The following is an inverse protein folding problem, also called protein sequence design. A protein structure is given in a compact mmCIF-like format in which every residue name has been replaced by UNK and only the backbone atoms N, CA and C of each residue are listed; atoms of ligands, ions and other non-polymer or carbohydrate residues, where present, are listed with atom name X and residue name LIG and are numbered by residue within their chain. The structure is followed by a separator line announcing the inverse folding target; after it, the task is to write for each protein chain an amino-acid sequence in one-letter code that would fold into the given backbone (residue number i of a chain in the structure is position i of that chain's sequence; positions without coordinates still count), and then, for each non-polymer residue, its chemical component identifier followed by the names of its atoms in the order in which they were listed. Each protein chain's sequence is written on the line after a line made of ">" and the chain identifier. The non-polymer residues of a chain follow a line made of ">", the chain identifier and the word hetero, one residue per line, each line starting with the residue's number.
data_IF_010134024519
#
_entry.id   IF_010134024519
#
_cell.length_a   1.000
_cell.length_b   1.000
_cell.length_c   1.000
_cell.angle_alpha   90.00
_cell.angle_beta   90.00
_cell.angle_gamma   90.00
#
_symmetry.space_group_name_H-M   'P 1'
#
loop_
_entity.id
_entity.type
_entity.pdbx_description
1 polymer ?
#
# COMPACT_ATOMS: atom_id res chain seq x y z
N UNK A 1 82.20 -23.36 -24.49
CA UNK A 1 80.64 -23.46 -25.22
C UNK A 1 79.64 -22.10 -26.30
N UNK A 2 80.01 -22.35 -27.18
CA UNK A 2 80.15 -21.21 -28.58
C UNK A 2 78.58 -20.64 -28.08
N UNK A 3 78.67 -19.53 -27.78
CA UNK A 3 77.66 -18.41 -27.61
C UNK A 3 76.09 -18.50 -28.78
N UNK A 4 76.78 -19.11 -30.46
CA UNK A 4 75.90 -19.21 -31.47
C UNK A 4 74.97 -20.47 -30.99
N UNK A 5 75.79 -21.62 -30.35
CA UNK A 5 74.91 -22.71 -29.74
C UNK A 5 73.89 -22.39 -28.79
N UNK A 6 74.12 -21.65 -28.05
CA UNK A 6 72.99 -21.42 -26.65
C UNK A 6 72.26 -20.57 -27.33
N UNK A 7 72.44 -20.08 -28.24
CA UNK A 7 71.81 -18.77 -29.19
C UNK A 7 70.32 -19.77 -29.94
N UNK A 8 70.55 -20.29 -30.48
CA UNK A 8 70.45 -21.53 -31.32
C UNK A 8 69.33 -22.40 -30.48
N UNK A 9 69.79 -23.22 -29.74
CA UNK A 9 69.35 -24.15 -28.52
C UNK A 9 67.86 -23.11 -27.80
N UNK A 10 67.66 -21.69 -27.42
CA UNK A 10 67.03 -20.51 -27.37
C UNK A 10 65.73 -20.71 -28.42
N UNK A 11 66.23 -20.44 -29.34
CA UNK A 11 65.71 -20.31 -30.37
C UNK A 11 64.60 -21.02 -31.00
N UNK A 12 65.12 -22.80 -30.96
CA UNK A 12 64.56 -23.73 -30.58
C UNK A 12 63.22 -24.32 -29.76
N UNK A 13 63.94 -23.24 -28.87
CA UNK A 13 62.61 -23.61 -27.51
C UNK A 13 61.97 -22.88 -27.60
N UNK A 14 61.68 -21.40 -28.41
CA UNK A 14 60.86 -20.74 -28.40
C UNK A 14 59.77 -21.23 -29.60
N UNK A 15 60.55 -21.81 -30.84
CA UNK A 15 59.45 -22.78 -31.52
C UNK A 15 58.92 -24.11 -31.16
N UNK A 16 58.84 -24.27 -30.05
CA UNK A 16 58.28 -26.10 -29.63
C UNK A 16 57.46 -25.02 -28.64
N UNK A 17 57.97 -23.80 -27.98
CA UNK A 17 56.40 -23.08 -27.07
C UNK A 17 55.18 -22.89 -27.79
N UNK A 18 55.36 -22.17 -29.16
CA UNK A 18 54.51 -21.71 -29.92
C UNK A 18 53.83 -23.00 -30.63
N UNK A 19 54.51 -24.14 -30.41
CA UNK A 19 52.84 -24.82 -31.04
C UNK A 19 52.23 -25.71 -30.27
N UNK A 20 52.15 -25.19 -28.97
CA UNK A 20 50.52 -25.84 -27.74
C UNK A 20 49.83 -24.88 -28.77
N UNK A 21 49.24 -25.02 -29.53
CA UNK A 21 47.78 -24.72 -30.21
C UNK A 21 46.53 -25.31 -28.94
N UNK A 22 46.30 -24.45 -28.28
CA UNK A 22 44.96 -24.70 -27.58
C UNK A 22 44.19 -25.38 -28.75
N UNK A 23 43.78 -26.66 -28.83
CA UNK A 23 42.47 -26.88 -29.62
C UNK A 23 41.62 -27.44 -28.34
N UNK A 24 40.75 -25.90 -28.66
CA UNK A 24 39.66 -25.84 -27.94
C UNK A 24 38.70 -26.73 -28.93
N UNK A 25 38.20 -27.56 -28.45
CA UNK A 25 37.78 -28.85 -29.14
C UNK A 25 35.88 -27.91 -28.65
N UNK A 26 35.75 -27.56 -29.20
CA UNK A 26 34.23 -26.60 -29.49
C UNK A 26 33.83 -27.71 -30.17
N UNK A 27 32.98 -28.87 -28.93
CA UNK A 27 31.67 -29.71 -29.68
C UNK A 27 31.03 -28.73 -30.07
N UNK A 28 30.68 -28.36 -31.41
CA UNK A 28 29.66 -27.55 -31.79
C UNK A 28 28.18 -28.66 -31.55
N UNK A 29 27.72 -27.89 -30.43
CA UNK A 29 26.73 -28.45 -29.64
C UNK A 29 25.54 -27.87 -30.99
N UNK A 30 25.22 -29.03 -31.46
CA UNK A 30 24.24 -29.12 -32.48
C UNK A 30 23.02 -28.38 -32.53
N UNK A 31 22.52 -26.97 -32.84
CA UNK A 31 21.45 -26.84 -32.11
C UNK A 31 20.14 -27.04 -32.86
N UNK A 32 19.70 -28.37 -31.86
CA UNK A 32 18.61 -28.65 -32.47
C UNK A 32 17.50 -27.64 -32.22
N UNK A 33 17.01 -27.14 -33.46
CA UNK A 33 15.83 -26.24 -33.11
C UNK A 33 14.38 -26.55 -32.56
N UNK A 34 14.14 -26.05 -31.01
CA UNK A 34 13.22 -26.58 -30.62
C UNK A 34 11.79 -26.40 -30.74
N UNK A 35 11.01 -27.13 -31.04
CA UNK A 35 9.44 -26.34 -31.16
C UNK A 35 9.08 -25.04 -30.05
N UNK A 36 8.06 -24.29 -30.59
CA UNK A 36 7.94 -22.90 -29.49
C UNK A 36 7.37 -23.76 -28.31
N UNK A 37 6.26 -25.03 -28.41
CA UNK A 37 5.27 -25.64 -27.73
C UNK A 37 6.24 -26.53 -26.04
N UNK A 38 7.49 -26.92 -26.96
CA UNK A 38 8.61 -27.76 -26.54
C UNK A 38 9.22 -26.56 -25.23
N UNK A 39 9.27 -25.71 -26.12
CA UNK A 39 10.49 -24.18 -25.25
C UNK A 39 9.02 -23.94 -23.95
N UNK A 40 7.94 -23.70 -24.47
CA UNK A 40 6.86 -23.42 -23.27
C UNK A 40 6.61 -24.10 -22.18
N UNK A 41 6.73 -25.32 -22.95
CA UNK A 41 6.50 -26.30 -21.77
C UNK A 41 7.54 -26.94 -20.58
N UNK A 42 8.93 -26.40 -21.43
CA UNK A 42 10.13 -26.82 -20.53
C UNK A 42 10.33 -25.29 -19.38
N UNK A 43 9.68 -24.32 -20.28
CA UNK A 43 9.66 -22.72 -19.15
C UNK A 43 8.90 -23.33 -17.77
N UNK A 44 7.43 -23.54 -18.25
CA UNK A 44 6.43 -24.12 -17.07
C UNK A 44 6.68 -25.22 -16.19
N UNK A 45 7.59 -26.45 -16.92
CA UNK A 45 8.29 -27.54 -15.68
C UNK A 45 8.96 -26.55 -14.81
N UNK A 46 9.73 -25.81 -15.43
CA UNK A 46 10.69 -25.09 -14.50
C UNK A 46 10.19 -24.12 -13.31
N UNK A 47 9.07 -23.46 -13.92
CA UNK A 47 7.99 -22.40 -13.01
C UNK A 47 7.47 -23.30 -11.74
N UNK A 48 6.84 -24.62 -12.59
CA UNK A 48 6.38 -25.50 -11.37
C UNK A 48 7.60 -25.81 -10.45
N UNK A 49 8.96 -26.33 -11.14
CA UNK A 49 10.09 -27.13 -10.08
C UNK A 49 10.31 -25.79 -9.32
N UNK A 50 10.01 -24.19 -9.33
CA UNK A 50 10.39 -23.26 -8.36
C UNK A 50 12.18 -22.62 -9.06
N UNK A 51 12.94 -23.09 -10.05
CA UNK A 51 13.65 -23.09 -10.78
C UNK A 51 13.46 -20.92 -11.25
N UNK A 52 12.80 -20.57 -11.23
CA UNK A 52 12.37 -19.51 -11.29
C UNK A 52 13.52 -18.57 -12.58
N UNK A 53 14.76 -18.31 -12.21
CA UNK A 53 15.26 -17.82 -13.36
C UNK A 53 15.53 -18.26 -14.56
N UNK A 54 15.84 -19.66 -14.29
CA UNK A 54 15.69 -20.77 -16.08
C UNK A 54 14.24 -20.51 -16.32
N UNK A 55 12.87 -20.53 -15.47
CA UNK A 55 12.02 -20.77 -16.44
C UNK A 55 12.11 -19.22 -17.10
N UNK A 56 12.47 -18.44 -16.31
CA UNK A 56 12.37 -16.79 -16.89
C UNK A 56 13.22 -16.61 -18.61
N UNK A 57 14.43 -17.31 -18.46
CA UNK A 57 15.42 -17.36 -19.45
C UNK A 57 15.01 -18.63 -20.73
N UNK A 58 14.08 -19.09 -20.50
CA UNK A 58 12.82 -20.37 -21.71
C UNK A 58 12.00 -19.39 -22.03
N UNK A 59 11.23 -18.60 -21.09
CA UNK A 59 9.70 -17.80 -21.96
C UNK A 59 10.99 -16.40 -22.65
N UNK A 60 11.57 -16.19 -22.23
CA UNK A 60 11.86 -15.32 -22.93
C UNK A 60 12.72 -15.32 -24.67
N UNK A 61 12.97 -17.23 -24.58
CA UNK A 61 13.72 -17.48 -25.80
C UNK A 61 12.33 -18.02 -26.78
N UNK A 62 11.13 -18.35 -25.38
CA UNK A 62 9.82 -18.40 -26.35
C UNK A 62 9.83 -16.75 -27.40
N UNK A 63 9.66 -15.90 -26.70
CA UNK A 63 9.29 -14.57 -27.55
C UNK A 63 10.47 -14.50 -28.65
N UNK A 64 11.95 -14.63 -28.32
CA UNK A 64 13.05 -14.25 -29.20
C UNK A 64 13.42 -15.18 -30.35
N UNK A 65 12.54 -16.66 -30.59
CA UNK A 65 12.13 -17.47 -31.74
C UNK A 65 11.63 -17.78 -31.96
N UNK A 66 10.36 -17.19 -31.50
CA UNK A 66 8.96 -17.43 -32.28
C UNK A 66 8.01 -15.84 -31.60
N UNK A 67 8.62 -14.77 -31.91
CA UNK A 67 7.78 -13.36 -31.88
C UNK A 67 5.83 -13.56 -32.04
N UNK A 68 5.81 -14.18 -33.37
CA UNK A 68 4.66 -13.76 -33.88
C UNK A 68 3.61 -15.46 -33.10
N UNK A 69 3.96 -15.80 -32.37
CA UNK A 69 3.11 -17.37 -31.96
C UNK A 69 2.30 -16.75 -31.05
N UNK A 70 1.67 -17.47 -30.93
CA UNK A 70 0.73 -17.65 -29.43
C UNK A 70 0.82 -17.59 -28.32
N UNK A 71 2.15 -18.32 -28.59
CA UNK A 71 2.89 -18.74 -27.18
C UNK A 71 3.69 -17.76 -26.55
N UNK A 72 4.07 -16.94 -27.57
CA UNK A 72 4.85 -15.72 -27.47
C UNK A 72 4.37 -14.59 -26.59
N UNK A 73 2.90 -14.50 -26.68
CA UNK A 73 1.94 -13.54 -26.04
C UNK A 73 1.94 -14.19 -24.44
N UNK A 74 1.76 -15.46 -24.27
CA UNK A 74 1.64 -16.30 -23.49
C UNK A 74 2.59 -16.31 -22.46
N UNK A 75 3.81 -16.44 -23.27
CA UNK A 75 5.28 -16.36 -22.40
C UNK A 75 5.82 -14.75 -21.80
N UNK A 76 5.01 -13.60 -22.74
CA UNK A 76 5.54 -12.43 -21.90
C UNK A 76 4.59 -12.10 -20.52
N UNK A 77 3.11 -12.75 -20.47
CA UNK A 77 2.97 -12.50 -19.53
C UNK A 77 3.35 -13.46 -18.44
N UNK A 78 3.69 -14.79 -19.09
CA UNK A 78 4.60 -15.39 -17.43
C UNK A 78 5.60 -15.07 -17.40
N UNK A 79 6.73 -14.36 -18.09
CA UNK A 79 7.63 -13.57 -17.54
C UNK A 79 7.65 -12.82 -16.90
N UNK A 80 6.38 -11.91 -16.81
CA UNK A 80 6.22 -10.66 -16.04
C UNK A 80 5.76 -11.39 -14.48
N UNK A 81 5.38 -12.51 -14.80
CA UNK A 81 5.13 -13.43 -13.20
C UNK A 81 6.08 -13.93 -12.48
N UNK A 82 6.63 -14.66 -13.38
CA UNK A 82 7.88 -15.56 -13.40
C UNK A 82 8.79 -14.59 -12.58
N UNK A 83 9.19 -12.73 -12.60
CA UNK A 83 9.94 -12.34 -12.05
C UNK A 83 9.57 -11.71 -10.80
N UNK A 84 7.64 -11.65 -10.88
CA UNK A 84 7.11 -11.39 -9.26
C UNK A 84 7.37 -12.59 -7.98
N UNK A 85 7.83 -13.81 -8.77
CA UNK A 85 8.14 -14.96 -8.33
C UNK A 85 9.91 -15.16 -7.89
N UNK A 86 10.48 -14.02 -8.49
CA UNK A 86 11.63 -13.61 -8.16
C UNK A 86 11.61 -12.82 -7.02
N UNK A 87 10.59 -12.28 -6.86
CA UNK A 87 10.72 -10.86 -6.13
C UNK A 87 11.35 -9.71 -6.69
N UNK A 88 11.83 -9.53 -8.05
CA UNK A 88 12.14 -8.59 -8.86
C UNK A 88 10.33 -7.51 -9.43
N UNK A 89 10.04 -7.43 -8.39
CA UNK A 89 8.52 -6.32 -8.57
C UNK A 89 9.15 -5.44 -9.73
N UNK A 90 9.93 -4.92 -10.05
CA UNK A 90 10.05 -3.76 -10.59
C UNK A 90 10.20 -4.36 -12.05
N UNK A 91 10.65 -5.63 -12.68
CA UNK A 91 10.55 -5.96 -13.92
C UNK A 91 9.83 -6.90 -14.01
N UNK A 92 9.10 -7.26 -13.40
CA UNK A 92 7.87 -7.76 -13.27
C UNK A 92 6.17 -7.02 -13.89
N UNK A 93 6.62 -5.57 -13.09
CA UNK A 93 5.59 -4.05 -13.31
C UNK A 93 6.17 -3.73 -14.63
N UNK A 94 7.60 -3.74 -15.50
CA UNK A 94 7.82 -3.39 -16.63
C UNK A 94 7.25 -4.94 -17.64
N UNK A 95 7.23 -5.74 -17.78
CA UNK A 95 7.20 -6.95 -18.41
C UNK A 95 5.43 -6.63 -18.21
N UNK A 96 4.57 -6.39 -17.30
CA UNK A 96 3.12 -6.62 -17.48
C UNK A 96 2.54 -5.33 -17.77
N UNK A 97 3.05 -4.56 -17.93
CA UNK A 97 3.16 -2.86 -18.50
C UNK A 97 3.71 -2.97 -19.93
N UNK A 98 4.47 -3.31 -20.42
CA UNK A 98 4.56 -4.08 -21.98
C UNK A 98 3.60 -5.25 -22.53
N UNK A 99 3.31 -6.06 -21.60
CA UNK A 99 2.27 -6.99 -22.10
C UNK A 99 0.58 -6.07 -22.25
N UNK A 100 0.26 -5.41 -21.55
CA UNK A 100 -0.78 -4.60 -21.74
C UNK A 100 -0.50 -3.98 -23.06
N UNK A 101 0.45 -3.06 -23.00
CA UNK A 101 0.95 -1.90 -24.52
C UNK A 101 0.37 -2.91 -25.66
N UNK A 102 1.31 -4.10 -25.50
CA UNK A 102 1.34 -4.64 -26.76
C UNK A 102 -0.36 -5.33 -27.18
N UNK A 103 -0.89 -6.07 -26.08
CA UNK A 103 -1.95 -6.97 -26.19
C UNK A 103 -3.63 -6.37 -25.31
N UNK A 104 -3.96 -5.14 -25.86
CA UNK A 104 -4.78 -4.50 -24.99
C UNK A 104 -6.06 -5.25 -25.13
N UNK A 105 -6.29 -5.72 -26.09
CA UNK A 105 -7.25 -6.87 -26.38
C UNK A 105 -7.33 -8.25 -25.48
N UNK A 106 -6.10 -9.00 -25.12
CA UNK A 106 -6.10 -10.40 -24.95
C UNK A 106 -6.95 -10.11 -23.47
N UNK A 107 -7.69 -11.49 -23.53
CA UNK A 107 -8.10 -11.82 -22.56
C UNK A 107 -7.99 -12.05 -20.56
N UNK A 108 -6.63 -12.52 -20.76
CA UNK A 108 -6.11 -12.51 -19.65
C UNK A 108 -5.43 -10.82 -19.47
N UNK A 109 -5.41 -9.80 -19.79
CA UNK A 109 -5.18 -8.65 -19.72
C UNK A 109 -5.51 -7.98 -18.21
N UNK A 110 -6.77 -8.70 -17.45
CA UNK A 110 -7.16 -8.00 -16.54
C UNK A 110 -5.84 -8.77 -15.46
N UNK A 111 -5.30 -10.09 -15.47
CA UNK A 111 -4.26 -10.78 -14.67
C UNK A 111 -3.31 -10.02 -14.78
N UNK A 112 -2.67 -9.45 -16.26
CA UNK A 112 -1.56 -8.01 -16.05
C UNK A 112 -1.65 -6.79 -14.98
N UNK A 113 -3.14 -6.30 -15.04
CA UNK A 113 -3.19 -5.31 -14.13
C UNK A 113 -3.37 -5.85 -12.44
N UNK A 114 -3.81 -7.19 -11.51
CA UNK A 114 -3.78 -7.45 -11.07
C UNK A 114 -2.59 -7.74 -10.36
N UNK A 115 -1.38 -8.37 -11.43
CA UNK A 115 -0.09 -8.53 -11.39
C UNK A 115 0.49 -7.31 -10.83
N UNK A 116 0.59 -6.45 -11.65
CA UNK A 116 1.34 -5.09 -11.13
C UNK A 116 0.85 -4.29 -9.86
N UNK A 117 -0.72 -4.51 -9.52
CA UNK A 117 -1.03 -3.92 -8.13
C UNK A 117 -0.64 -4.95 -6.84
N UNK A 118 -0.29 -6.34 -7.13
CA UNK A 118 0.32 -6.96 -6.38
C UNK A 118 2.24 -6.78 -6.06
N UNK A 119 2.65 -6.22 -7.02
CA UNK A 119 4.09 -5.88 -7.10
C UNK A 119 3.90 -4.85 -6.26
N UNK A 120 3.35 -3.58 -6.26
CA UNK A 120 3.10 -2.51 -5.38
C UNK A 120 2.74 -3.31 -4.01
N UNK A 121 1.91 -3.80 -4.25
CA UNK A 121 1.12 -4.27 -2.63
C UNK A 121 2.75 -5.00 -1.87
N UNK A 122 3.39 -5.74 -2.55
CA UNK A 122 4.17 -6.74 -1.60
C UNK A 122 5.24 -5.74 -1.16
N UNK A 123 5.54 -4.42 -1.74
CA UNK A 123 6.43 -3.63 -1.60
C UNK A 123 6.27 -2.36 -0.27
N UNK A 124 4.93 -2.56 0.35
CA UNK A 124 4.44 -1.85 1.42
C UNK A 124 5.23 -1.74 2.33
N UNK A 125 5.77 -0.58 2.81
CA UNK A 125 6.85 -0.85 4.19
C UNK A 125 5.89 -0.35 5.62
N UNK A 126 6.58 -0.35 6.58
CA UNK A 126 5.67 0.37 7.85
C UNK A 126 5.30 1.55 7.41
N UNK A 127 4.22 1.89 7.86
CA UNK A 127 3.30 3.13 7.61
C UNK A 127 4.11 4.57 8.16
N UNK A 128 5.23 4.45 9.09
CA UNK A 128 6.42 5.48 9.14
C UNK A 128 7.21 5.78 8.28
N UNK A 129 7.00 4.65 7.28
CA UNK A 129 8.21 5.21 5.98
C UNK A 129 7.20 5.93 5.03
N UNK A 130 8.39 6.07 3.65
CA UNK A 130 7.55 6.59 2.31
C UNK A 130 6.57 5.54 1.93
N UNK A 131 5.63 6.03 1.88
CA UNK A 131 3.82 5.68 1.69
C UNK A 131 3.92 5.57 -0.75
N UNK A 132 5.14 5.74 -1.63
CA UNK A 132 4.81 5.53 -2.34
C UNK A 132 4.30 4.59 -2.92
N UNK A 133 4.73 3.55 -2.39
CA UNK A 133 4.22 2.26 -3.25
C UNK A 133 3.33 1.63 -2.64
N UNK A 134 2.68 2.04 -1.27
CA UNK A 134 1.29 1.92 -0.73
C UNK A 134 0.44 2.77 -1.98
N UNK A 135 0.76 4.28 -2.19
CA UNK A 135 -0.44 5.09 -3.18
C UNK A 135 -0.85 4.31 -4.33
N UNK A 136 0.70 3.77 -5.01
CA UNK A 136 0.59 3.04 -6.15
C UNK A 136 0.10 1.64 -6.49
N UNK A 137 -0.05 1.28 -5.37
CA UNK A 137 -0.99 0.05 -4.83
C UNK A 137 -2.62 0.48 -5.19
N UNK A 138 -2.57 1.29 -4.09
CA UNK A 138 -4.19 1.98 -4.00
C UNK A 138 -4.57 2.54 -5.52
N UNK A 139 -3.76 2.85 -6.68
CA UNK A 139 -4.31 3.50 -7.68
C UNK A 139 -4.55 2.17 -8.50
N UNK A 140 -3.54 0.56 -8.26
CA UNK A 140 -3.43 0.00 -9.70
C UNK A 140 -5.01 -0.73 -9.11
N UNK A 141 -4.96 -1.38 -7.69
CA UNK A 141 -5.75 -2.07 -7.55
C UNK A 141 -7.24 -1.29 -7.88
N UNK A 142 -7.68 0.27 -7.69
CA UNK A 142 -8.73 1.00 -7.96
C UNK A 142 -9.17 0.78 -9.21
N UNK A 143 -8.18 0.99 -10.46
CA UNK A 143 -7.99 0.87 -11.85
C UNK A 143 -8.58 -0.50 -12.12
N UNK A 144 -7.81 -1.70 -11.38
CA UNK A 144 -8.44 -2.97 -12.02
C UNK A 144 -10.31 -3.09 -11.50
N UNK A 145 -10.30 -2.97 -10.57
CA UNK A 145 -11.33 -2.92 -10.55
C UNK A 145 -12.72 -1.80 -11.17
N UNK A 146 -12.07 -0.73 -11.30
CA UNK A 146 -12.90 0.20 -12.41
C UNK A 146 -13.17 -0.78 -13.97
N UNK A 147 -12.15 -1.04 -14.39
CA UNK A 147 -11.81 -1.72 -15.61
C UNK A 147 -12.52 -3.04 -15.82
N UNK A 148 -11.83 -4.25 -14.87
CA UNK A 148 -12.68 -5.58 -14.98
C UNK A 148 -13.99 -5.55 -13.69
N UNK A 149 -14.62 -5.04 -13.96
CA UNK A 149 -15.47 -5.36 -12.25
C UNK A 149 -15.95 -7.25 -12.44
N UNK A 150 -15.71 -7.57 -13.40
CA UNK A 150 -16.59 -9.03 -13.68
C UNK A 150 -15.12 -10.12 -13.41
N UNK A 151 -13.91 -9.69 -13.59
CA UNK A 151 -12.68 -10.42 -13.34
C UNK A 151 -12.83 -11.24 -12.00
N UNK A 152 -12.28 -12.46 -11.90
CA UNK A 152 -12.15 -13.55 -11.13
C UNK A 152 -11.07 -12.65 -10.00
N UNK A 153 -9.92 -11.83 -10.44
CA UNK A 153 -9.46 -11.32 -9.16
C UNK A 153 -9.75 -9.71 -8.59
N UNK A 154 -10.60 -9.71 -9.22
CA UNK A 154 -11.55 -7.98 -8.11
C UNK A 154 -12.05 -8.34 -7.31
N UNK A 155 -12.46 -9.71 -6.08
CA UNK A 155 -12.97 -9.84 -5.23
C UNK A 155 -11.57 -9.83 -4.12
N UNK A 156 -10.78 -10.66 -5.03
CA UNK A 156 -8.99 -10.01 -3.86
C UNK A 156 -8.88 -9.19 -4.35
N UNK A 157 -8.78 -8.61 -5.23
CA UNK A 157 -8.06 -6.96 -4.90
C UNK A 157 -9.20 -5.89 -3.91
N UNK A 158 -10.26 -6.06 -3.92
CA UNK A 158 -10.93 -5.15 -3.18
C UNK A 158 -10.96 -5.46 -1.50
N UNK A 159 -10.37 -6.81 -1.10
CA UNK A 159 -9.91 -7.10 -0.11
C UNK A 159 -8.50 -6.55 0.35
N UNK A 160 -7.56 -6.71 -0.50
CA UNK A 160 -6.14 -5.51 -0.31
C UNK A 160 -6.32 -4.30 -0.48
N UNK A 161 -7.31 -4.09 -1.10
CA UNK A 161 -7.37 -2.00 -1.17
C UNK A 161 -8.31 -1.91 0.09
N UNK A 162 -8.79 -2.45 0.86
CA UNK A 162 -8.85 -2.61 2.41
C UNK A 162 -8.24 -2.20 3.21
N UNK A 163 -7.12 -3.02 3.25
CA UNK A 163 -5.58 -3.26 3.98
C UNK A 163 -4.82 -1.78 3.39
N UNK A 164 -4.84 -2.27 1.84
CA UNK A 164 -3.90 -0.78 1.54
C UNK A 164 -4.82 0.57 2.24
N UNK A 165 -5.93 0.87 2.26
CA UNK A 165 -6.51 2.11 2.51
C UNK A 165 -6.32 2.57 4.01
N UNK A 166 -6.13 1.30 4.96
CA UNK A 166 -6.00 1.12 6.39
C UNK A 166 -4.60 1.62 6.87
N UNK A 167 -3.49 1.10 5.58
CA UNK A 167 -2.62 1.34 6.24
C UNK A 167 -2.16 3.07 5.94
N UNK A 168 -2.45 3.69 5.14
CA UNK A 168 -2.99 5.03 4.86
C UNK A 168 -3.12 5.88 6.04
N UNK A 169 -4.38 4.94 6.29
CA UNK A 169 -4.79 5.78 7.17
C UNK A 169 -4.22 5.58 8.71
N UNK A 170 -3.31 4.62 8.89
CA UNK A 170 -2.72 4.28 9.44
C UNK A 170 -1.57 5.49 9.89
N UNK A 171 -0.84 5.74 8.56
CA UNK A 171 -0.32 6.77 8.15
C UNK A 171 -0.66 8.09 9.00
N UNK A 172 -2.04 8.81 8.58
CA UNK A 172 -2.63 10.17 8.59
C UNK A 172 -2.77 10.17 10.19
N UNK A 173 -2.77 8.97 10.95
CA UNK A 173 -3.75 8.98 12.30
C UNK A 173 -2.23 8.90 12.48
N UNK A 174 -1.02 8.32 12.79
CA UNK A 174 0.08 8.99 12.98
C UNK A 174 0.74 10.23 12.97
N UNK A 175 0.60 10.76 12.03
CA UNK A 175 0.85 12.00 11.53
C UNK A 175 0.21 13.19 12.64
N UNK A 176 -1.03 12.99 12.52
CA UNK A 176 -2.00 13.74 12.98
C UNK A 176 -2.13 13.93 14.72
N UNK A 177 -1.56 12.46 15.25
CA UNK A 177 -1.23 12.57 16.92
C UNK A 177 0.02 13.19 17.39
N UNK A 178 1.37 13.01 16.43
CA UNK A 178 2.63 13.93 16.13
C UNK A 178 2.41 15.21 16.36
N UNK A 179 1.28 15.93 15.69
CA UNK A 179 1.07 17.00 15.45
C UNK A 179 0.17 17.31 16.71
N UNK A 180 -1.10 16.56 17.39
CA UNK A 180 -1.55 16.91 18.80
C UNK A 180 -0.19 17.05 19.90
N UNK A 181 0.82 16.32 19.90
CA UNK A 181 2.17 15.93 20.74
C UNK A 181 2.42 17.21 20.47
N UNK A 182 2.66 18.11 20.04
CA UNK A 182 3.62 18.99 19.52
C UNK A 182 2.12 20.70 19.48
N UNK A 183 0.98 20.46 20.24
CA UNK A 183 0.71 20.99 19.89
C UNK A 183 -0.11 21.78 18.97
N UNK A 184 -0.05 21.51 17.69
CA UNK A 184 -0.35 22.12 16.39
C UNK A 184 -1.55 21.56 16.13
N UNK A 185 -2.28 22.06 16.99
CA UNK A 185 -3.98 21.23 16.39
C UNK A 185 -4.36 21.36 15.35
N UNK A 186 -4.59 22.86 14.49
CA UNK A 186 -5.15 22.61 13.02
C UNK A 186 -4.20 21.55 12.05
N UNK A 187 -2.89 21.54 12.29
CA UNK A 187 -2.20 20.69 12.05
C UNK A 187 -2.56 19.25 12.02
N UNK A 188 -3.03 18.70 13.29
CA UNK A 188 -3.67 17.48 13.69
C UNK A 188 -5.26 16.89 12.96
N UNK A 189 -5.75 18.61 13.19
CA UNK A 189 -7.38 18.27 12.20
C UNK A 189 -7.06 18.03 11.48
N UNK A 190 -6.37 18.24 10.37
CA UNK A 190 -6.10 18.36 8.65
C UNK A 190 -5.57 16.95 8.40
N UNK A 191 -5.08 16.67 9.34
CA UNK A 191 -4.44 14.72 9.06
C UNK A 191 -6.02 13.63 9.74
N UNK A 192 -6.30 14.40 10.81
CA UNK A 192 -7.63 13.30 11.04
C UNK A 192 -8.94 13.46 10.36
N UNK A 193 -8.92 14.72 9.52
CA UNK A 193 -10.02 14.74 8.52
C UNK A 193 -9.91 14.00 7.17
N UNK A 194 -8.65 13.93 7.03
CA UNK A 194 -8.38 13.07 5.99
C UNK A 194 -8.92 11.36 6.21
N UNK A 195 -8.06 11.38 7.32
CA UNK A 195 -9.10 9.65 7.53
C UNK A 195 -10.68 9.70 7.59
N UNK A 196 -11.45 10.81 7.97
CA UNK A 196 -12.63 10.57 7.91
C UNK A 196 -13.02 10.89 6.47
N UNK A 197 -12.41 11.10 5.70
CA UNK A 197 -13.27 12.05 4.32
C UNK A 197 -12.87 11.16 3.41
N UNK A 198 -11.42 10.33 3.49
CA UNK A 198 -10.99 9.28 2.43
C UNK A 198 -10.99 7.86 2.60
N UNK A 199 -10.88 7.62 3.94
CA UNK A 199 -10.59 6.38 4.62
C UNK A 199 -11.54 5.80 5.72
N UNK A 200 -12.99 6.77 5.03
CA UNK A 200 -14.17 6.20 6.72
C UNK A 200 -14.53 4.98 6.46
N UNK A 201 -13.77 3.80 5.89
CA UNK A 201 -14.23 2.40 5.95
C UNK A 201 -12.94 1.47 6.34
N UNK A 202 -12.21 2.26 7.25
CA UNK A 202 -11.03 1.21 8.34
C UNK A 202 -10.98 1.69 9.64
N UNK A 203 -10.47 0.61 9.87
CA UNK A 203 -10.19 0.56 11.60
C UNK A 203 -10.01 1.68 12.02
N UNK A 204 -9.35 2.80 11.78
CA UNK A 204 -8.86 3.74 12.07
C UNK A 204 -9.84 5.31 12.37
N UNK A 205 -11.28 5.10 11.37
CA UNK A 205 -12.25 6.27 12.05
C UNK A 205 -12.69 6.28 12.85
N UNK A 206 -13.08 5.35 14.30
CA UNK A 206 -13.39 5.75 15.22
C UNK A 206 -12.98 6.71 16.12
N UNK A 207 -11.40 6.32 16.01
CA UNK A 207 -10.51 7.52 16.75
C UNK A 207 -10.26 8.45 16.35
N UNK A 208 -10.19 8.79 14.49
CA UNK A 208 -9.74 9.87 14.29
C UNK A 208 -11.15 10.77 14.42
N UNK A 209 -12.51 10.42 14.72
CA UNK A 209 -13.66 10.87 15.12
C UNK A 209 -13.61 11.20 16.36
N UNK A 210 -12.85 10.59 17.38
CA UNK A 210 -12.87 11.18 18.71
C UNK A 210 -11.63 12.20 19.10
N UNK A 211 -10.35 12.10 18.27
CA UNK A 211 -9.39 12.96 18.26
C UNK A 211 -9.81 14.53 17.56
N UNK A 212 -10.85 14.29 16.48
CA UNK A 212 -11.55 15.65 16.18
C UNK A 212 -12.53 16.35 17.24
N UNK A 213 -13.14 15.32 17.80
CA UNK A 213 -14.16 15.77 18.46
C UNK A 213 -12.80 16.40 19.82
N UNK A 214 -11.95 15.79 20.24
CA UNK A 214 -10.99 16.53 21.37
C UNK A 214 -11.14 18.03 20.81
N UNK A 215 -10.20 17.75 19.87
CA UNK A 215 -9.01 18.75 19.23
C UNK A 215 -10.03 20.16 19.30
N UNK A 216 -11.87 19.96 18.46
CA UNK A 216 -12.38 20.98 18.48
C UNK A 216 -13.05 21.41 20.02
N UNK A 217 -13.16 20.43 20.92
CA UNK A 217 -13.54 20.62 21.98
C UNK A 217 -12.03 21.84 23.09
N UNK A 218 -11.11 21.63 23.08
CA UNK A 218 -10.52 22.16 23.39
C UNK A 218 -10.32 23.82 22.38
N UNK A 219 -10.36 24.07 21.55
CA UNK A 219 -10.23 25.18 20.62
C UNK A 219 -11.38 26.02 21.13
N UNK A 220 -12.65 25.14 21.90
CA UNK A 220 -13.67 25.70 22.62
C UNK A 220 -14.92 25.34 21.26
N UNK A 221 -14.44 25.09 20.02
CA UNK A 221 -15.32 24.99 19.06
C UNK A 221 -16.66 23.70 18.95
N UNK A 222 -17.23 24.05 20.11
CA UNK A 222 -18.34 23.40 20.62
C UNK A 222 -19.52 22.35 19.37
N UNK A 223 -19.73 23.01 18.58
CA UNK A 223 -20.81 22.40 17.97
C UNK A 223 -19.74 21.58 16.81
N UNK A 224 -18.93 22.12 16.48
CA UNK A 224 -18.06 21.33 15.22
C UNK A 224 -17.64 20.17 16.38
N UNK A 225 -16.79 19.87 17.72
CA UNK A 225 -16.72 18.87 18.33
C UNK A 225 -17.82 18.11 18.58
N UNK A 226 -19.16 18.39 18.84
CA UNK A 226 -20.48 17.62 18.89
C UNK A 226 -20.60 16.95 17.06
N UNK A 227 -20.83 17.95 16.18
CA UNK A 227 -20.80 17.04 15.02
C UNK A 227 -19.69 15.79 14.95
N UNK A 228 -18.93 15.48 15.42
CA UNK A 228 -18.13 14.58 14.75
C UNK A 228 -17.92 13.43 16.12
N UNK A 229 -18.55 13.95 17.51
CA UNK A 229 -19.23 13.05 18.44
C UNK A 229 -20.53 12.67 18.36
N UNK A 230 -21.56 12.87 17.51
CA UNK A 230 -22.81 12.28 17.24
C UNK A 230 -22.47 11.34 15.98
N UNK A 231 -21.81 11.75 14.91
CA UNK A 231 -20.79 10.66 14.06
C UNK A 231 -20.56 9.55 14.44
N UNK A 232 -19.86 9.78 15.83
CA UNK A 232 -19.02 8.42 16.60
C UNK A 232 -19.93 7.64 17.14
N UNK A 233 -20.91 8.77 17.79
CA UNK A 233 -21.94 8.11 19.11
C UNK A 233 -23.11 6.93 17.97
N UNK A 234 -23.74 7.85 16.95
CA UNK A 234 -24.34 6.84 15.78
C UNK A 234 -24.07 5.25 15.55
N UNK A 235 -22.74 5.62 14.92
CA UNK A 235 -22.23 4.26 14.17
C UNK A 235 -21.35 3.68 14.99
N UNK A 236 -20.89 3.89 16.04
CA UNK A 236 -20.25 3.35 16.75
C UNK A 236 -20.11 3.37 18.57
N UNK A 237 -21.54 3.23 19.32
CA UNK A 237 -22.16 3.55 20.23
C UNK A 237 -21.37 2.64 21.81
N UNK A 238 -20.91 1.21 20.90
CA UNK A 238 -20.05 0.98 22.41
C UNK A 238 -18.38 0.71 22.06
N UNK A 239 -18.38 1.77 21.35
CA UNK A 239 -16.53 2.09 21.13
C UNK A 239 -16.31 2.94 22.37
N UNK A 240 -14.91 2.13 22.97
CA UNK A 240 -13.99 2.87 23.59
C UNK A 240 -14.36 4.00 23.33
N UNK A 241 -14.22 4.62 22.20
CA UNK A 241 -13.52 5.76 21.76
C UNK A 241 -15.14 7.00 21.69
N UNK A 242 -16.10 6.34 21.31
CA UNK A 242 -17.41 7.32 22.12
C UNK A 242 -17.30 7.45 23.32
N UNK A 243 -17.13 6.35 24.27
CA UNK A 243 -16.97 6.60 25.62
C UNK A 243 -16.05 7.87 26.22
N UNK A 244 -14.66 7.65 25.64
CA UNK A 244 -13.98 9.37 25.83
C UNK A 244 -14.89 9.60 25.49
N UNK A 245 -14.83 10.65 24.31
CA UNK A 245 -15.67 11.87 23.51
C UNK A 245 -16.42 12.12 24.19
N UNK A 246 -17.52 11.11 24.80
CA UNK A 246 -18.82 11.54 26.15
C UNK A 246 -18.29 12.24 27.15
N UNK A 247 -17.26 11.81 28.15
CA UNK A 247 -16.38 12.16 28.83
C UNK A 247 -16.26 13.19 29.29
N UNK A 248 -15.69 13.88 28.03
CA UNK A 248 -15.12 15.44 27.86
C UNK A 248 -16.32 16.00 27.75
N UNK A 249 -17.53 15.96 27.55
CA UNK A 249 -18.87 16.95 27.64
C UNK A 249 -19.22 16.80 29.45
N UNK A 250 -19.31 15.60 29.61
CA UNK A 250 -19.61 15.76 30.78
C UNK A 250 -19.05 16.24 32.12
N UNK A 251 -17.70 15.90 31.73
CA UNK A 251 -16.84 16.88 32.73
C UNK A 251 -16.75 18.35 32.86
N UNK A 252 -17.21 18.53 31.41
CA UNK A 252 -17.38 20.11 31.37
C UNK A 252 -18.73 20.72 32.08
N UNK A 253 -19.69 19.99 31.80
CA UNK A 253 -21.09 20.34 32.19
C UNK A 253 -20.70 20.43 33.84
N UNK A 254 -20.60 18.99 34.27
CA UNK A 254 -19.94 18.93 36.12
C UNK A 254 -19.34 19.92 36.73
N UNK A 255 -17.82 20.60 36.13
CA UNK A 255 -17.38 22.19 35.97
C UNK A 255 -18.31 23.04 35.93
N UNK A 256 -18.71 23.15 35.29
CA UNK A 256 -19.62 24.52 35.09
C UNK A 256 -21.08 24.59 36.18
N UNK A 257 -21.42 23.33 36.25
CA UNK A 257 -22.83 23.37 37.77
C UNK A 257 -21.95 23.48 38.78
N UNK A 258 -20.74 23.09 38.94
CA UNK A 258 -20.06 23.27 40.30
C UNK A 258 -19.75 24.38 40.82
N UNK A 259 -19.25 25.70 39.92
CA UNK A 259 -18.72 27.01 39.69
C UNK A 259 -20.03 27.77 39.91
N UNK A 260 -21.26 27.41 38.94
CA UNK A 260 -22.50 28.13 39.35
C UNK A 260 -23.15 27.66 40.69
N UNK A 261 -22.49 26.87 41.01
CA UNK A 261 -23.04 26.85 42.79
C UNK A 261 -21.94 27.17 43.84
N UNK A 262 -20.81 27.59 43.38
CA UNK A 262 -20.16 28.22 44.52
C UNK A 262 -20.28 29.59 44.09
N UNK A 263 -20.32 30.42 43.12
CA UNK A 263 -21.05 31.64 42.80
C UNK A 263 -22.36 31.94 42.89
N UNK A 264 -23.43 31.37 43.09
CA UNK A 264 -24.30 31.78 44.21
C UNK A 264 -24.23 31.74 46.10
N UNK A 265 -22.96 31.62 46.26
CA UNK A 265 -22.50 31.36 47.76
C UNK A 265 -21.90 32.88 47.94
N UNK A 266 -21.14 33.56 46.82
CA UNK A 266 -20.35 34.72 47.11
C UNK A 266 -21.05 35.82 45.84
N UNK A 267 -22.21 36.84 46.74
CA UNK A 267 -22.77 38.07 45.92
C UNK A 267 -21.46 38.31 44.82
N UNK A 268 -22.29 38.66 43.72
CA UNK A 268 -21.54 39.47 42.33
C UNK A 268 -22.76 39.97 41.27
N UNK A 269 -22.73 41.12 40.61
CA UNK A 269 -23.01 41.72 39.73
C UNK A 269 -21.98 40.96 38.45
N UNK A 270 -22.97 40.96 37.09
CA UNK A 270 -22.91 41.14 35.69
C UNK A 270 -21.75 40.27 35.51
N UNK A 271 -21.68 38.92 34.98
CA UNK A 271 -20.58 38.23 33.78
C UNK A 271 -21.83 38.06 32.92
N UNK A 272 -21.75 37.96 31.77
CA UNK A 272 -22.43 37.33 30.57
C UNK A 272 -22.86 36.02 30.74
N UNK A 273 -24.58 35.80 31.02
CA UNK A 273 -24.50 34.68 31.37
C UNK A 273 -25.33 33.84 29.97
N UNK A 274 -25.19 34.71 29.09
CA UNK A 274 -25.47 33.96 27.40
C UNK A 274 -24.84 32.93 27.17
N UNK A 275 -23.75 32.76 27.62
CA UNK A 275 -23.15 31.74 26.60
C UNK A 275 -22.94 30.07 27.20
N UNK A 276 -22.61 30.80 28.64
CA UNK A 276 -22.85 29.15 29.27
C UNK A 276 -24.42 28.81 29.50
N UNK A 277 -24.83 29.42 29.34
CA UNK A 277 -26.41 29.30 29.18
C UNK A 277 -26.77 28.32 27.92
N UNK A 278 -26.29 28.78 27.01
CA UNK A 278 -26.71 28.91 25.77
C UNK A 278 -26.04 27.39 25.55
N UNK A 279 -24.60 27.14 26.27
CA UNK A 279 -24.08 26.05 25.84
C UNK A 279 -24.30 24.86 26.60
N UNK A 280 -24.85 25.17 28.28
CA UNK A 280 -25.76 23.96 29.52
C UNK A 280 -26.57 23.69 28.64
N UNK A 281 -27.69 24.20 27.42
CA UNK A 281 -29.01 24.04 26.87
C UNK A 281 -28.31 22.74 25.45
N UNK A 282 -27.73 23.17 24.81
CA UNK A 282 -27.25 22.68 24.08
C UNK A 282 -26.22 21.05 24.18
N UNK A 283 -26.14 21.54 25.62
CA UNK A 283 -25.40 20.02 26.20
C UNK A 283 -26.33 19.02 26.22
N UNK A 284 -27.52 19.35 27.09
CA UNK A 284 -28.78 18.90 27.58
C UNK A 284 -29.32 17.93 26.03
N UNK A 285 -29.38 19.34 25.50
CA UNK A 285 -30.07 18.53 24.04
C UNK A 285 -28.92 17.67 22.93
N UNK A 286 -28.17 17.57 23.51
CA UNK A 286 -26.98 16.75 22.73
C UNK A 286 -27.07 15.10 23.80
N UNK A 287 -26.81 15.22 24.89
CA UNK A 287 -27.25 14.36 26.17
C UNK A 287 -28.66 13.09 25.58
N UNK A 288 -29.34 14.14 25.74
CA UNK A 288 -30.93 13.51 25.24
C UNK A 288 -30.99 12.83 24.04
N UNK A 289 -30.45 13.38 22.54
CA UNK A 289 -30.16 12.22 21.63
C UNK A 289 -29.34 11.30 22.06
N UNK A 290 -28.98 10.99 23.24
CA UNK A 290 -27.94 9.91 23.11
C UNK A 290 -28.16 8.92 24.50
N UNK A 291 -29.87 9.45 25.16
CA UNK A 291 -30.34 8.88 26.22
C UNK A 291 -31.08 7.82 25.74
N UNK A 292 -30.72 7.22 24.70
CA UNK A 292 -31.70 5.58 24.10
C UNK A 292 -32.71 5.38 24.93
N UNK A 293 -33.93 5.53 25.21
CA UNK A 293 -35.06 4.32 25.99
C UNK A 293 -34.26 3.29 26.30
N UNK A 294 -33.68 2.65 27.46
CA UNK A 294 -34.07 1.22 27.26
C UNK A 294 -34.83 0.64 27.24
N UNK A 295 -35.04 -0.56 26.46
CA UNK A 295 -36.26 -1.29 25.93
C UNK A 295 -36.91 -2.25 27.43
#
# INVERSE_FOLDING_TARGET
>A
MNKISVFKLFLILIVFFTSISCSTNTKKVEYKERSVDEIYNSAMNLLDSKKYKKSSEEFEEVERLHPYSIWATRAQLMSAYVQYKLNDYGASITAANRYIELHPGANDIDYAYYLIALCYYEQINDFRRDQSNTSFALDSFNNLIRRFPGSEYTRDSKLKLGLVKDHLAAREMNVGRTYQDLDNYIAAINRFKIVVDSYSQTSHLPEALARLTELYFMLGLYNEAKVYASVLGHNYPNNKWYIYSYSLFNSKKNNLLSNSKNDKAENIESIDNSDSSIFLKTLDDFIKLFEVEEP
#
